data_IF_115073362519
#
_entry.id   IF_115073362519
#
_cell.length_a   1.000
_cell.length_b   1.000
_cell.length_c   1.000
_cell.angle_alpha   90.00
_cell.angle_beta   90.00
_cell.angle_gamma   90.00
#
_symmetry.space_group_name_H-M   'P 1'
#
loop_
_entity.id
_entity.type
_entity.pdbx_description
1 polymer ?
#
# COMPACT_ATOMS: atom_id res chain seq x y z
N UNK A 1 -12.64 -75.00 -11.37
CA UNK A 1 -12.61 -73.96 -12.03
C UNK A 1 -14.27 -73.24 -11.54
N UNK A 2 -13.98 -71.77 -10.37
CA UNK A 2 -12.45 -71.20 -10.23
C UNK A 2 -13.48 -70.07 -9.15
N UNK A 3 -13.05 -69.75 -7.74
CA UNK A 3 -13.53 -68.94 -7.02
C UNK A 3 -13.73 -67.28 -7.18
N UNK A 4 -14.86 -66.88 -6.80
CA UNK A 4 -14.78 -65.27 -6.25
C UNK A 4 -13.98 -65.06 -5.04
N UNK A 5 -12.76 -64.23 -5.48
CA UNK A 5 -12.10 -63.32 -4.34
C UNK A 5 -12.01 -62.44 -4.49
N UNK A 6 -12.66 -61.16 -3.97
CA UNK A 6 -12.72 -60.33 -2.96
C UNK A 6 -11.09 -59.66 -3.55
N UNK A 7 -10.96 -58.74 -3.98
CA UNK A 7 -9.80 -57.67 -3.85
C UNK A 7 -10.60 -56.65 -3.36
N UNK A 8 -9.45 -56.25 -2.16
CA UNK A 8 -9.37 -54.72 -1.68
C UNK A 8 -8.42 -53.87 -2.58
N UNK A 9 -8.64 -52.71 -2.77
CA UNK A 9 -8.13 -51.73 -3.07
C UNK A 9 -7.68 -50.46 -2.05
N UNK A 10 -6.39 -50.19 -2.05
CA UNK A 10 -5.83 -49.53 -0.77
C UNK A 10 -6.09 -48.55 -0.80
N UNK A 11 -6.51 -47.51 0.78
CA UNK A 11 -6.45 -46.05 0.92
C UNK A 11 -5.47 -45.75 0.58
N UNK A 12 -5.56 -44.57 0.13
CA UNK A 12 -4.47 -43.63 -0.33
C UNK A 12 -4.32 -42.78 0.71
N UNK A 13 -2.98 -42.82 1.63
CA UNK A 13 -2.38 -42.11 2.51
C UNK A 13 -2.60 -40.43 1.75
N UNK A 14 -3.28 -39.81 2.75
CA UNK A 14 -3.06 -38.28 2.48
C UNK A 14 -1.76 -37.88 3.54
N UNK A 15 -0.79 -37.68 2.67
CA UNK A 15 0.39 -37.21 2.88
C UNK A 15 0.24 -35.62 3.38
N UNK A 16 -0.06 -35.32 4.98
CA UNK A 16 -0.23 -34.40 5.49
C UNK A 16 1.31 -33.63 5.77
N UNK A 17 1.72 -32.49 4.21
CA UNK A 17 3.12 -32.13 4.65
C UNK A 17 2.71 -31.08 5.85
N UNK A 18 3.32 -31.80 7.31
CA UNK A 18 3.19 -30.30 8.09
C UNK A 18 4.17 -29.60 7.94
N UNK A 19 3.98 -28.41 7.40
CA UNK A 19 5.06 -27.47 7.19
C UNK A 19 5.06 -26.92 9.11
N UNK A 20 6.57 -27.04 9.75
CA UNK A 20 7.07 -27.16 10.94
C UNK A 20 7.44 -25.40 11.13
N UNK A 21 6.41 -24.96 11.53
CA UNK A 21 6.85 -23.28 11.78
C UNK A 21 7.36 -23.38 13.21
N UNK A 22 8.87 -23.16 13.13
CA UNK A 22 9.27 -22.88 14.51
C UNK A 22 9.65 -21.45 14.48
N UNK A 23 8.76 -20.41 14.81
CA UNK A 23 9.01 -19.11 16.08
C UNK A 23 7.80 -19.24 17.26
N UNK A 24 7.89 -19.89 18.14
CA UNK A 24 6.97 -19.36 19.54
C UNK A 24 7.55 -17.90 19.98
N UNK A 25 6.53 -17.15 19.19
CA UNK A 25 6.14 -16.14 20.47
C UNK A 25 5.15 -15.51 20.47
N UNK A 26 4.57 -15.41 22.15
CA UNK A 26 3.37 -15.32 22.35
C UNK A 26 2.71 -14.11 22.05
N UNK A 27 1.58 -13.92 21.26
CA UNK A 27 0.34 -12.88 21.34
C UNK A 27 0.91 -11.64 20.20
N UNK A 28 0.37 -11.57 19.37
CA UNK A 28 0.98 -10.28 18.60
C UNK A 28 1.18 -10.29 17.16
N UNK A 29 0.04 -11.38 16.58
CA UNK A 29 -0.17 -11.35 15.18
C UNK A 29 -0.61 -9.51 14.72
N UNK A 30 -0.80 -8.42 15.07
CA UNK A 30 -1.09 -7.50 14.23
C UNK A 30 0.07 -6.34 14.05
N UNK A 31 1.42 -6.11 14.10
CA UNK A 31 2.34 -5.43 14.06
C UNK A 31 3.12 -5.45 12.67
N UNK A 32 2.58 -6.37 11.97
CA UNK A 32 3.85 -7.07 10.40
C UNK A 32 3.72 -6.93 9.36
N UNK A 33 2.72 -5.71 9.12
CA UNK A 33 2.11 -5.22 7.87
C UNK A 33 2.06 -3.37 7.94
N UNK A 34 2.74 -2.31 7.46
CA UNK A 34 2.88 -0.90 7.67
C UNK A 34 1.85 -0.32 8.46
N UNK A 35 1.71 0.18 9.49
CA UNK A 35 0.93 1.33 9.87
C UNK A 35 0.68 2.45 8.94
N UNK A 36 0.40 2.53 8.64
CA UNK A 36 0.17 4.07 8.08
C UNK A 36 1.22 5.19 9.17
N UNK A 37 2.03 5.82 9.55
CA UNK A 37 2.40 6.05 10.57
C UNK A 37 1.64 6.77 11.59
N UNK A 38 0.79 6.49 12.27
CA UNK A 38 -0.31 7.58 13.38
C UNK A 38 0.68 7.73 14.16
N UNK A 39 1.16 9.04 14.16
CA UNK A 39 2.00 9.77 14.89
C UNK A 39 1.38 10.20 16.22
N UNK A 40 0.90 8.92 17.09
CA UNK A 40 1.30 8.93 18.82
C UNK A 40 2.17 8.60 19.44
N UNK A 41 3.65 9.25 19.25
CA UNK A 41 4.25 8.22 20.25
C UNK A 41 6.00 8.22 19.98
N UNK A 42 5.96 7.95 18.64
CA UNK A 42 7.21 7.75 18.05
C UNK A 42 8.04 9.03 17.94
N UNK A 43 9.02 9.04 18.01
CA UNK A 43 10.40 10.37 18.21
C UNK A 43 10.79 10.49 16.93
N UNK A 44 11.44 11.69 16.64
CA UNK A 44 11.96 12.04 14.96
C UNK A 44 12.88 10.85 14.68
N UNK A 45 12.95 10.69 13.67
CA UNK A 45 13.66 9.22 13.24
C UNK A 45 13.92 8.03 14.09
N UNK A 46 12.81 7.52 14.51
CA UNK A 46 12.82 6.49 15.60
C UNK A 46 12.71 5.10 14.10
N UNK A 47 13.44 4.43 14.61
CA UNK A 47 13.45 3.18 13.22
C UNK A 47 12.49 2.11 13.38
N UNK A 48 11.98 1.71 11.83
CA UNK A 48 11.54 0.93 12.01
C UNK A 48 11.60 -0.48 12.43
N UNK A 49 10.97 -1.42 13.43
CA UNK A 49 11.85 -2.12 13.84
C UNK A 49 12.97 -3.01 13.94
N UNK A 50 13.50 -3.34 14.91
CA UNK A 50 14.09 -4.51 15.20
C UNK A 50 15.68 -4.99 14.05
N UNK A 51 16.18 -3.54 14.45
CA UNK A 51 18.06 -3.42 13.45
C UNK A 51 18.74 -4.48 14.31
N UNK A 52 19.89 -5.67 13.89
CA UNK A 52 20.08 -6.64 14.53
C UNK A 52 21.53 -5.95 14.74
N UNK A 53 22.28 -4.68 14.81
CA UNK A 53 23.17 -4.86 15.24
C UNK A 53 23.64 -3.35 16.01
N UNK A 54 24.09 -3.76 17.19
CA UNK A 54 23.88 -2.34 18.78
C UNK A 54 24.74 -1.15 18.13
N UNK A 55 26.02 -1.38 17.67
CA UNK A 55 26.93 -0.88 17.14
C UNK A 55 26.62 0.19 15.98
N UNK A 56 26.26 0.23 14.87
CA UNK A 56 25.14 0.91 13.99
C UNK A 56 24.45 1.64 14.52
N UNK A 57 23.26 1.33 15.23
CA UNK A 57 22.12 2.07 15.93
C UNK A 57 22.67 2.49 16.90
N UNK A 58 23.89 2.89 17.61
CA UNK A 58 24.66 3.79 18.58
C UNK A 58 25.27 4.99 17.39
N UNK A 59 25.45 4.72 16.09
CA UNK A 59 25.96 5.63 14.84
C UNK A 59 24.97 5.95 14.32
N UNK A 60 23.33 5.80 14.99
CA UNK A 60 22.45 6.59 14.26
C UNK A 60 21.54 5.31 12.69
N UNK A 61 22.43 4.43 12.28
CA UNK A 61 22.34 3.87 10.87
C UNK A 61 21.54 2.42 11.86
N UNK A 62 20.35 2.36 10.78
CA UNK A 62 19.97 0.63 11.32
C UNK A 62 18.93 0.37 9.87
N UNK A 63 19.61 -1.52 10.11
CA UNK A 63 19.35 -1.54 8.79
C UNK A 63 18.46 -2.77 8.79
N UNK A 64 17.54 -3.34 8.23
CA UNK A 64 16.82 -4.56 8.62
C UNK A 64 16.11 -4.92 7.50
N UNK A 65 15.13 -5.48 7.41
CA UNK A 65 14.34 -6.63 6.56
C UNK A 65 13.43 -7.69 6.52
N UNK A 66 12.59 -7.72 5.99
CA UNK A 66 11.46 -8.61 6.00
C UNK A 66 11.47 -9.20 4.76
N UNK A 67 11.03 -10.59 4.87
CA UNK A 67 10.82 -12.03 3.92
C UNK A 67 9.41 -12.60 3.93
N UNK A 68 8.70 -11.83 3.15
CA UNK A 68 7.05 -12.41 2.75
C UNK A 68 7.04 -13.45 1.71
N UNK A 69 6.35 -14.55 2.12
CA UNK A 69 6.20 -15.91 1.61
C UNK A 69 4.80 -16.56 1.28
N UNK A 70 4.49 -16.29 0.11
CA UNK A 70 3.01 -16.74 0.18
C UNK A 70 2.17 -17.36 -1.44
N UNK A 71 1.84 -18.93 -0.49
CA UNK A 71 1.70 -19.76 -1.22
C UNK A 71 0.23 -19.62 -1.36
N UNK A 72 -0.24 -19.52 -2.64
CA UNK A 72 -1.74 -19.17 -2.91
C UNK A 72 -2.59 -20.64 -3.71
N UNK A 73 -3.53 -20.98 -3.30
CA UNK A 73 -4.08 -22.33 -4.19
C UNK A 73 -5.50 -21.45 -4.77
N UNK A 74 -5.88 -21.79 -6.25
CA UNK A 74 -6.88 -21.12 -6.96
C UNK A 74 -7.94 -22.16 -6.59
N UNK A 75 -9.15 -22.56 -6.40
CA UNK A 75 -10.21 -23.67 -6.33
C UNK A 75 -11.48 -22.98 -7.68
N UNK A 76 -11.03 -21.93 -8.93
CA UNK A 76 -12.15 -21.69 -9.69
C UNK A 76 -11.37 -20.83 -11.04
N UNK A 77 -12.18 -19.47 -11.41
CA UNK A 77 -11.23 -18.71 -11.86
C UNK A 77 -11.57 -18.54 -13.39
N UNK A 78 -10.14 -18.33 -14.26
CA UNK A 78 -9.56 -19.15 -15.55
C UNK A 78 -9.13 -19.84 -15.65
N UNK A 79 -8.30 -20.33 -14.45
CA UNK A 79 -7.18 -21.47 -14.43
C UNK A 79 -7.12 -21.85 -12.98
N UNK A 80 -7.26 -23.78 -12.21
CA UNK A 80 -7.08 -24.15 -11.44
C UNK A 80 -5.47 -23.81 -11.12
N UNK A 81 -5.20 -23.89 -10.27
CA UNK A 81 -3.50 -24.36 -9.81
C UNK A 81 -2.90 -23.44 -8.72
N UNK A 82 -2.06 -23.89 -7.78
CA UNK A 82 -1.44 -22.84 -6.94
C UNK A 82 0.31 -21.79 -7.61
N UNK A 83 0.06 -20.83 -6.92
CA UNK A 83 1.04 -20.41 -7.25
C UNK A 83 1.49 -19.84 -6.23
N UNK A 84 2.71 -19.09 -6.16
CA UNK A 84 3.88 -18.97 -4.59
C UNK A 84 4.74 -16.97 -5.16
N UNK A 85 4.16 -16.51 -4.45
CA UNK A 85 4.97 -15.67 -4.57
C UNK A 85 5.87 -15.19 -3.05
N UNK A 86 7.34 -14.67 -3.17
CA UNK A 86 7.49 -13.88 -2.51
C UNK A 86 8.63 -12.61 -2.84
N UNK A 87 8.91 -11.66 -1.67
CA UNK A 87 9.16 -10.34 -1.21
C UNK A 87 10.51 -10.11 -0.51
N UNK A 88 11.46 -10.06 -0.94
CA UNK A 88 12.65 -9.71 0.50
C UNK A 88 12.61 -8.71 0.00
N UNK A 89 12.41 -7.48 1.73
CA UNK A 89 12.50 -6.23 1.75
C UNK A 89 13.74 -6.14 2.38
N UNK A 90 15.27 -5.41 1.97
CA UNK A 90 15.82 -4.81 2.70
C UNK A 90 15.50 -2.91 2.75
N UNK A 91 15.62 -2.68 4.18
CA UNK A 91 15.58 -0.96 4.11
C UNK A 91 17.08 -0.80 5.10
N UNK A 92 17.26 0.79 4.88
CA UNK A 92 18.61 1.07 5.74
C UNK A 92 17.33 2.57 6.35
N UNK A 93 17.37 2.68 7.59
CA UNK A 93 17.47 4.58 7.95
C UNK A 93 18.22 4.75 9.16
N UNK A 94 18.71 6.16 8.65
CA UNK A 94 19.38 7.04 9.70
C UNK A 94 19.59 8.26 10.38
N UNK A 95 19.41 8.40 11.21
CA UNK A 95 18.86 9.73 12.27
C UNK A 95 20.60 10.32 11.74
N UNK A 96 20.58 11.63 10.58
CA UNK A 96 21.66 12.35 10.11
C UNK A 96 21.96 13.10 11.18
N UNK A 97 21.64 13.27 12.46
CA UNK A 97 22.33 13.82 13.33
C UNK A 97 23.71 13.58 13.77
N UNK A 98 22.83 12.20 14.36
CA UNK A 98 24.11 11.70 14.85
C UNK A 98 25.26 11.26 13.96
N UNK A 99 25.07 11.37 12.89
CA UNK A 99 26.13 11.52 11.78
C UNK A 99 26.64 12.77 11.64
N UNK A 100 26.40 14.02 12.41
CA UNK A 100 27.36 15.48 12.16
C UNK A 100 26.57 16.35 11.21
N UNK A 101 25.16 15.47 10.86
CA UNK A 101 24.58 16.79 9.75
C UNK A 101 23.57 17.20 10.75
N UNK A 102 22.18 17.97 9.92
CA UNK A 102 21.53 18.97 10.58
C UNK A 102 20.28 18.06 11.68
N UNK A 103 19.77 19.08 12.82
CA UNK A 103 19.07 18.16 13.85
C UNK A 103 17.39 17.91 13.10
N UNK A 104 16.60 16.45 13.53
CA UNK A 104 15.82 16.51 12.68
C UNK A 104 15.68 16.03 11.28
N UNK A 105 16.70 15.68 10.82
CA UNK A 105 17.74 15.12 9.72
C UNK A 105 16.93 13.48 9.83
N UNK A 106 16.20 13.11 9.11
CA UNK A 106 16.14 11.80 8.49
C UNK A 106 16.32 11.46 7.30
N UNK A 107 16.96 9.82 7.15
CA UNK A 107 17.06 9.14 5.92
C UNK A 107 16.95 7.85 5.90
N UNK A 108 16.14 7.76 4.90
CA UNK A 108 15.33 6.42 4.24
C UNK A 108 16.02 5.94 3.13
N UNK A 109 16.06 4.61 3.07
CA UNK A 109 16.01 3.72 1.39
C UNK A 109 15.42 2.45 1.51
N UNK A 110 14.63 1.50 1.11
CA UNK A 110 14.21 0.44 0.95
C UNK A 110 14.36 0.15 -0.74
N UNK A 111 14.41 -1.37 -0.79
CA UNK A 111 14.37 -1.87 -1.83
C UNK A 111 13.76 -3.45 -1.69
N UNK A 112 13.26 -4.05 -2.95
CA UNK A 112 12.67 -5.32 -3.20
C UNK A 112 13.35 -6.12 -3.41
N UNK A 113 13.49 -7.53 -3.50
CA UNK A 113 13.62 -8.85 -4.41
C UNK A 113 12.59 -9.56 -4.39
N UNK A 114 11.98 -9.68 -5.45
CA UNK A 114 10.38 -10.00 -5.67
C UNK A 114 10.82 -11.12 -6.80
N UNK A 115 9.76 -12.19 -5.94
CA UNK A 115 9.99 -13.75 -7.17
C UNK A 115 9.02 -14.50 -7.14
N UNK A 116 8.71 -15.18 -8.06
CA UNK A 116 7.36 -16.27 -8.20
C UNK A 116 6.74 -15.70 -9.51
N UNK A 117 5.23 -15.86 -9.22
CA UNK A 117 4.21 -15.50 -9.90
C UNK A 117 3.47 -15.02 -9.11
N UNK A 118 2.39 -14.16 -10.25
CA UNK A 118 1.05 -13.47 -9.38
C UNK A 118 -0.03 -14.28 -10.08
N UNK A 119 -1.00 -15.38 -8.42
CA UNK A 119 -1.95 -16.07 -8.85
C UNK A 119 -3.63 -15.46 -9.18
N UNK A 120 -3.36 -14.07 -9.09
CA UNK A 120 -4.57 -13.11 -9.70
C UNK A 120 -4.00 -13.46 -10.96
N UNK A 121 -2.87 -12.75 -11.88
CA UNK A 121 -2.89 -12.15 -12.86
C UNK A 121 -2.62 -14.28 -14.18
N UNK A 122 -2.24 -15.14 -13.20
CA UNK A 122 -1.94 -16.90 -13.66
C UNK A 122 -3.49 -17.15 -13.42
N UNK A 123 -4.19 -17.12 -12.55
CA UNK A 123 -5.64 -18.19 -11.95
C UNK A 123 -6.62 -17.39 -12.13
N UNK A 124 -6.54 -16.01 -11.36
CA UNK A 124 -8.03 -15.24 -11.62
C UNK A 124 -8.61 -14.35 -12.73
N UNK A 125 -7.64 -13.70 -12.95
CA UNK A 125 -8.19 -12.40 -13.83
C UNK A 125 -8.78 -11.51 -13.06
N UNK A 126 -8.64 -10.88 -12.14
CA UNK A 126 -9.28 -9.67 -11.04
C UNK A 126 -8.37 -8.62 -11.41
N UNK A 127 -9.36 -7.47 -11.33
CA UNK A 127 -8.86 -6.35 -11.01
C UNK A 127 -7.87 -5.69 -9.99
N UNK A 128 -8.53 -6.54 -8.85
CA UNK A 128 -7.18 -6.12 -7.49
C UNK A 128 -6.29 -7.60 -7.29
N UNK A 129 -4.91 -7.56 -7.16
CA UNK A 129 -4.42 -8.79 -6.78
C UNK A 129 -5.25 -9.47 -5.04
N UNK A 130 -4.88 -10.92 -4.98
CA UNK A 130 -5.47 -11.43 -4.14
C UNK A 130 -4.59 -11.01 -3.08
N UNK A 131 -2.72 -10.92 -3.23
CA UNK A 131 -2.45 -10.08 -2.50
C UNK A 131 -1.47 -9.20 -2.74
N UNK A 132 -1.58 -8.24 -1.37
CA UNK A 132 -0.95 -6.72 -1.88
C UNK A 132 0.76 -6.56 -2.13
N UNK A 133 1.30 -7.66 -2.52
CA UNK A 133 2.73 -8.26 -2.79
C UNK A 133 2.66 -8.63 -4.25
N UNK A 134 1.93 -8.62 -4.83
CA UNK A 134 1.26 -8.67 -6.05
C UNK A 134 2.16 -7.96 -7.29
N UNK A 135 3.58 -8.42 -7.53
CA UNK A 135 4.05 -7.79 -8.71
C UNK A 135 4.92 -8.54 -9.36
N UNK A 136 5.91 -8.05 -10.63
CA UNK A 136 6.07 -9.05 -11.44
C UNK A 136 7.92 -9.24 -10.59
N UNK A 137 8.55 -9.86 -11.17
CA UNK A 137 9.93 -10.48 -10.51
C UNK A 137 11.14 -9.64 -10.84
N UNK A 138 11.59 -9.19 -9.79
CA UNK A 138 12.27 -7.98 -10.28
C UNK A 138 13.44 -7.76 -8.86
N UNK A 139 14.64 -7.03 -9.22
CA UNK A 139 15.24 -6.56 -7.72
C UNK A 139 15.32 -4.87 -8.33
N UNK A 140 13.80 -3.81 -7.10
CA UNK A 140 14.09 -2.80 -7.51
C UNK A 140 14.42 -2.10 -6.22
N UNK A 141 14.70 -1.06 -6.54
CA UNK A 141 14.26 0.36 -5.37
C UNK A 141 13.14 0.77 -5.10
N UNK A 142 12.61 0.73 -3.92
CA UNK A 142 11.15 1.21 -3.61
C UNK A 142 11.41 2.94 -3.49
N UNK A 143 11.49 3.17 -2.25
CA UNK A 143 11.77 4.54 -1.45
C UNK A 143 13.04 4.59 -1.17
N UNK A 144 13.57 6.34 -1.51
CA UNK A 144 14.71 6.61 -1.06
C UNK A 144 14.46 8.00 -0.91
N UNK A 145 14.78 8.68 0.19
CA UNK A 145 14.02 9.88 0.99
C UNK A 145 15.15 10.56 1.59
N UNK A 146 14.69 11.92 1.80
CA UNK A 146 14.92 13.02 3.33
C UNK A 146 13.93 13.14 4.24
N UNK A 147 13.87 13.17 4.96
CA UNK A 147 13.06 13.94 5.49
C UNK A 147 13.16 14.78 7.19
N UNK A 148 13.14 15.82 6.97
CA UNK A 148 13.53 16.86 7.86
C UNK A 148 12.10 17.38 8.81
N UNK A 149 12.19 17.04 10.12
CA UNK A 149 11.60 17.49 11.11
C UNK A 149 11.60 19.08 11.76
N UNK A 150 10.84 20.01 12.04
CA UNK A 150 11.01 21.35 12.62
C UNK A 150 9.52 21.31 13.32
N UNK A 151 10.28 22.61 14.29
CA UNK A 151 9.70 23.04 15.07
C UNK A 151 8.85 21.60 16.56
N UNK A 152 9.87 21.06 16.68
CA UNK A 152 9.13 19.78 17.68
C UNK A 152 8.15 19.21 17.05
N UNK A 153 8.92 18.20 16.01
CA UNK A 153 8.04 17.58 15.12
C UNK A 153 6.83 17.61 14.77
N UNK A 154 6.42 19.40 14.81
CA UNK A 154 4.98 19.76 14.38
C UNK A 154 4.77 19.48 12.83
N UNK A 155 5.94 20.01 11.99
CA UNK A 155 5.89 19.86 10.78
C UNK A 155 7.29 19.07 10.47
N UNK A 156 7.02 17.93 9.26
CA UNK A 156 7.76 17.46 8.72
C UNK A 156 7.86 17.23 7.10
N UNK A 157 8.74 17.96 6.17
CA UNK A 157 8.81 17.59 5.05
C UNK A 157 9.86 16.77 4.40
N UNK A 158 9.04 15.60 3.70
CA UNK A 158 9.69 14.72 2.95
C UNK A 158 9.98 14.98 1.75
N UNK A 159 11.61 14.48 0.71
CA UNK A 159 12.11 14.99 -0.33
C UNK A 159 12.37 13.57 -0.83
N UNK A 160 12.15 12.47 -1.97
CA UNK A 160 12.82 11.44 -2.69
C UNK A 160 11.64 10.87 -3.25
N UNK A 161 12.36 9.78 -4.14
CA UNK A 161 11.51 8.79 -4.40
C UNK A 161 10.74 7.99 -3.34
N UNK A 162 8.98 8.35 -3.11
CA UNK A 162 8.13 8.51 -2.61
C UNK A 162 6.81 7.42 -2.80
N UNK A 163 5.86 6.78 -2.14
CA UNK A 163 5.67 6.31 -2.58
C UNK A 163 3.85 6.82 -1.71
N UNK A 164 3.44 7.22 -2.14
CA UNK A 164 2.04 7.72 -1.92
C UNK A 164 0.68 6.75 -1.10
N UNK A 165 0.92 5.60 -1.67
CA UNK A 165 0.38 4.58 -0.81
C UNK A 165 0.59 4.48 0.71
N UNK A 166 2.23 4.90 0.90
CA UNK A 166 2.75 4.58 2.24
C UNK A 166 1.83 5.66 3.52
N UNK A 167 1.41 6.54 3.09
CA UNK A 167 0.94 7.82 3.92
C UNK A 167 -0.92 7.84 3.70
N UNK A 168 -1.10 8.19 2.51
CA UNK A 168 -2.05 8.60 1.89
C UNK A 168 -2.91 7.28 1.74
N UNK A 169 -4.50 7.72 1.84
CA UNK A 169 -5.69 7.08 1.83
C UNK A 169 -5.58 5.38 2.24
N UNK A 170 -4.61 5.46 3.36
CA UNK A 170 -5.02 4.29 3.92
C UNK A 170 -5.42 4.33 5.21
N UNK A 171 -6.41 2.59 5.24
CA UNK A 171 -7.18 3.07 6.61
C UNK A 171 -6.16 1.72 7.48
N UNK A 172 -6.35 2.07 8.89
CA UNK A 172 -5.75 1.23 9.65
C UNK A 172 -6.33 -0.18 9.89
N UNK A 173 -7.72 -0.43 9.57
CA UNK A 173 -8.38 -1.54 9.76
C UNK A 173 -8.20 -2.41 8.58
N UNK A 174 -7.82 -1.69 7.48
CA UNK A 174 -7.45 -2.49 6.15
C UNK A 174 -6.34 -3.13 5.84
N UNK A 175 -5.44 -2.62 6.94
CA UNK A 175 -3.91 -3.62 7.18
C UNK A 175 -3.94 -4.68 7.22
N UNK A 176 -5.23 -5.42 8.27
CA UNK A 176 -6.10 -6.97 8.91
C UNK A 176 -5.69 -7.50 7.89
N UNK A 177 -5.91 -7.11 6.39
CA UNK A 177 -6.18 -7.85 4.73
C UNK A 177 -5.28 -7.88 4.90
N UNK A 178 -4.86 -8.91 3.53
CA UNK A 178 -4.27 -9.45 2.60
C UNK A 178 -4.15 -8.76 1.03
N UNK A 179 -5.20 -8.82 0.89
CA UNK A 179 -5.83 -8.32 -0.29
C UNK A 179 -5.47 -6.79 -0.65
N UNK A 180 -5.00 -6.68 -1.94
CA UNK A 180 -4.58 -5.66 -2.68
C UNK A 180 -5.53 -4.14 -2.32
N UNK A 181 -6.93 -4.81 -2.46
CA UNK A 181 -7.83 -3.87 -1.91
C UNK A 181 -7.58 -3.04 -1.29
N UNK A 182 -7.46 -3.78 0.03
CA UNK A 182 -7.33 -2.58 1.44
C UNK A 182 -5.67 -1.83 1.14
N UNK A 183 -4.72 -1.87 0.49
CA UNK A 183 -3.73 -1.29 0.15
C UNK A 183 -4.22 0.27 -0.53
N UNK A 184 -3.34 0.14 -1.56
CA UNK A 184 -3.63 0.71 -2.76
C UNK A 184 -5.33 0.48 -3.05
N UNK A 185 -6.23 1.90 -3.31
CA UNK A 185 -7.85 1.58 -3.50
C UNK A 185 -8.10 1.14 -4.95
N UNK A 186 -8.49 0.71 -5.57
CA UNK A 186 -8.84 0.29 -6.53
C UNK A 186 -9.05 1.71 -7.62
N UNK A 187 -10.16 2.57 -7.45
CA UNK A 187 -10.11 3.82 -7.68
C UNK A 187 -8.62 4.73 -8.07
N UNK A 188 -7.72 4.16 -6.95
CA UNK A 188 -6.56 5.38 -7.31
C UNK A 188 -5.74 4.45 -7.98
N UNK A 189 -5.17 2.91 -7.71
CA UNK A 189 -4.58 2.53 -8.60
C UNK A 189 -5.36 2.11 -10.47
N UNK A 190 -6.32 2.44 -10.69
CA UNK A 190 -7.17 2.46 -11.90
C UNK A 190 -7.02 3.55 -12.94
N UNK A 191 -7.40 4.53 -12.13
CA UNK A 191 -7.44 6.09 -12.73
C UNK A 191 -6.04 7.07 -12.67
N UNK A 192 -4.94 6.16 -12.15
CA UNK A 192 -3.60 6.62 -11.87
C UNK A 192 -2.73 6.27 -13.45
N UNK A 193 -1.98 6.77 -14.15
CA UNK A 193 -0.84 6.46 -14.93
C UNK A 193 -0.50 5.42 -14.38
N UNK A 194 0.20 4.71 -14.51
CA UNK A 194 0.95 3.41 -14.46
C UNK A 194 0.43 2.85 -13.06
N UNK A 195 -0.51 2.55 -12.29
CA UNK A 195 -1.22 2.83 -10.94
C UNK A 195 -1.04 3.71 -9.98
N UNK A 196 -0.32 4.76 -10.11
CA UNK A 196 0.22 6.10 -9.53
C UNK A 196 1.71 5.54 -8.73
N UNK A 197 1.82 6.51 -7.92
CA UNK A 197 3.13 6.26 -6.71
C UNK A 197 2.61 5.43 -5.37
N UNK A 198 2.63 3.98 -6.00
CA UNK A 198 1.99 3.15 -4.98
C UNK A 198 3.39 1.50 -5.15
N UNK A 199 3.08 0.72 -4.09
CA UNK A 199 4.05 -0.37 -4.61
C UNK A 199 3.18 -1.18 -5.81
N UNK A 200 4.10 -1.70 -6.83
CA UNK A 200 5.74 -1.81 -5.77
C UNK A 200 6.52 -0.45 -7.11
N UNK A 201 6.21 0.47 -6.95
CA UNK A 201 6.37 1.68 -8.53
C UNK A 201 6.63 2.86 -7.07
N UNK A 202 7.36 3.55 -6.75
CA UNK A 202 7.51 4.65 -6.14
C UNK A 202 8.09 5.79 -7.54
N UNK A 203 7.67 6.98 -7.04
CA UNK A 203 7.90 7.85 -7.98
C UNK A 203 8.56 9.65 -7.35
N UNK A 204 9.45 10.08 -7.90
CA UNK A 204 9.80 11.50 -7.27
C UNK A 204 9.01 12.70 -6.57
N UNK A 205 9.07 12.88 -5.34
CA UNK A 205 7.74 13.57 -5.18
C UNK A 205 8.00 14.40 -3.43
N UNK A 206 7.65 14.92 -3.04
CA UNK A 206 7.36 16.57 -2.07
C UNK A 206 6.18 16.19 -1.20
N UNK A 207 6.52 16.05 0.35
CA UNK A 207 5.11 15.85 1.19
C UNK A 207 5.78 16.51 2.27
N UNK A 208 4.84 17.64 2.61
CA UNK A 208 4.58 18.01 3.67
C UNK A 208 3.49 17.88 4.71
N UNK A 209 3.59 17.29 6.12
CA UNK A 209 3.23 16.71 7.00
C UNK A 209 3.09 18.04 7.94
N UNK A 210 1.64 18.39 8.29
CA UNK A 210 1.43 19.46 9.54
C UNK A 210 0.58 18.34 10.81
N UNK A 211 1.25 18.13 12.28
CA UNK A 211 0.27 18.43 13.10
C UNK A 211 -0.02 19.28 13.80
N UNK A 212 -0.89 20.08 14.04
CA UNK A 212 -1.28 21.29 14.61
C UNK A 212 -2.00 20.99 15.76
N UNK A 213 -2.69 19.75 16.35
CA UNK A 213 -2.72 19.07 17.47
C UNK A 213 -2.22 17.93 17.51
N UNK A 214 -2.49 17.26 18.82
CA UNK A 214 -2.34 15.69 19.09
C UNK A 214 -2.90 14.93 18.55
N UNK A 215 -4.11 15.83 18.37
CA UNK A 215 -5.62 15.32 17.84
C UNK A 215 -5.84 15.27 15.94
N UNK A 216 -4.96 15.89 15.11
CA UNK A 216 -5.02 16.58 14.04
C UNK A 216 -3.52 16.19 13.17
N UNK A 217 -3.79 15.74 11.99
CA UNK A 217 -2.33 15.90 11.11
C UNK A 217 -2.97 16.13 9.43
N UNK A 218 -2.80 16.79 9.00
CA UNK A 218 -3.15 17.69 7.60
C UNK A 218 -1.59 17.28 6.46
N UNK A 219 -1.49 16.43 5.86
CA UNK A 219 -0.57 16.47 4.64
C UNK A 219 -0.93 16.60 3.53
N UNK A 220 0.13 17.12 2.83
CA UNK A 220 -0.29 17.86 0.88
C UNK A 220 1.25 16.75 0.46
N UNK A 221 0.94 15.93 -0.56
CA UNK A 221 2.34 15.55 -0.92
C UNK A 221 2.08 15.96 -2.65
N UNK A 222 2.71 16.25 -3.99
CA UNK A 222 3.13 16.55 -5.11
C UNK A 222 4.14 15.52 -5.60
N UNK A 223 3.84 14.42 -6.35
CA UNK A 223 4.40 13.39 -7.20
C UNK A 223 4.13 13.63 -8.39
N UNK A 224 5.12 12.88 -8.94
CA UNK A 224 5.38 12.81 -10.82
C UNK A 224 4.47 11.59 -10.67
N UNK A 225 3.71 12.29 -11.65
CA UNK A 225 2.31 11.30 -11.52
C UNK A 225 2.38 9.70 -12.52
N UNK A 226 3.18 9.87 -13.20
CA UNK A 226 3.20 8.24 -13.32
C UNK A 226 4.92 7.71 -13.11
N UNK A 227 4.98 6.51 -12.90
CA UNK A 227 6.01 5.94 -12.24
C UNK A 227 7.10 5.41 -13.06
N UNK A 228 6.61 5.20 -14.15
CA UNK A 228 7.06 4.90 -15.74
C UNK A 228 7.69 5.38 -16.88
N UNK A 229 8.71 5.39 -17.11
CA UNK A 229 9.03 6.03 -18.46
C UNK A 229 8.02 5.08 -19.84
N UNK A 230 7.83 6.49 -20.64
CA UNK A 230 7.51 5.54 -21.62
C UNK A 230 7.85 4.87 -22.47
N UNK A 231 7.99 3.48 -22.85
CA UNK A 231 8.21 2.33 -23.38
C UNK A 231 7.25 1.78 -24.04
N UNK A 232 7.78 0.42 -25.02
CA UNK A 232 7.04 -0.52 -25.82
C UNK A 232 6.41 -1.18 -24.99
N UNK A 233 6.59 -1.70 -23.48
CA UNK A 233 5.88 -2.64 -22.96
C UNK A 233 4.17 -1.64 -22.64
N UNK A 234 3.22 -2.22 -22.31
CA UNK A 234 1.76 -1.36 -21.60
C UNK A 234 2.06 -1.95 -19.97
N UNK A 235 3.02 -2.33 -20.12
CA UNK A 235 3.27 -2.65 -18.26
C UNK A 235 4.12 -1.47 -17.81
N UNK A 236 4.18 -0.76 -16.47
CA UNK A 236 4.53 0.60 -16.32
C UNK A 236 6.13 -0.35 -15.22
N UNK A 237 6.22 -1.86 -14.75
CA UNK A 237 7.21 -2.32 -14.08
C UNK A 237 8.05 -2.96 -15.17
N UNK A 238 7.53 -3.20 -16.03
CA UNK A 238 8.87 -3.46 -17.96
C UNK A 238 9.47 -2.53 -17.68
N UNK A 239 8.35 -1.08 -17.90
CA UNK A 239 9.44 0.17 -18.14
C UNK A 239 10.08 0.83 -17.25
N UNK A 240 9.99 0.54 -15.79
CA UNK A 240 11.18 1.14 -14.84
C UNK A 240 10.94 -0.68 -13.86
N UNK A 241 12.25 -1.23 -15.00
CA UNK A 241 12.30 -2.58 -14.23
C UNK A 241 13.11 -2.63 -12.89
N UNK A 242 13.94 -1.55 -12.72
CA UNK A 242 15.00 -1.22 -11.41
C UNK A 242 14.60 -0.45 -10.29
N UNK A 243 13.25 0.73 -10.76
CA UNK A 243 12.85 1.68 -9.32
C UNK A 243 14.05 2.54 -9.60
N UNK A 244 14.92 2.84 -10.62
CA UNK A 244 15.94 3.52 -11.04
C UNK A 244 15.19 4.78 -11.51
N UNK A 245 14.52 5.05 -11.91
CA UNK A 245 13.51 6.26 -13.05
C UNK A 245 13.40 7.09 -12.59
N UNK A 246 13.94 7.98 -12.00
CA UNK A 246 14.06 9.09 -11.05
C UNK A 246 13.68 10.39 -12.27
N UNK A 247 12.01 9.92 -12.85
CA UNK A 247 11.53 11.14 -13.94
C UNK A 247 10.80 12.04 -13.14
N UNK A 248 10.79 13.60 -13.56
CA UNK A 248 10.16 14.96 -13.15
C UNK A 248 9.73 15.42 -14.79
N UNK A 249 9.14 14.78 -15.15
CA UNK A 249 8.74 15.74 -16.13
C UNK A 249 7.04 14.74 -17.00
N UNK A 250 6.73 14.01 -16.28
CA UNK A 250 5.71 13.91 -16.32
C UNK A 250 4.34 14.71 -15.62
N UNK A 251 3.10 14.68 -15.69
CA UNK A 251 2.24 15.96 -15.17
C UNK A 251 2.14 15.39 -14.00
N UNK A 252 2.05 16.33 -12.56
CA UNK A 252 2.36 16.11 -11.46
C UNK A 252 0.91 15.24 -10.67
N UNK A 253 0.79 14.62 -9.83
CA UNK A 253 -0.23 14.31 -8.86
C UNK A 253 0.26 14.80 -7.91
N UNK A 254 -1.30 15.43 -7.27
CA UNK A 254 -1.19 16.12 -6.15
C UNK A 254 -2.43 15.15 -5.14
N UNK A 255 -2.11 15.04 -4.13
CA UNK A 255 -2.35 14.24 -2.99
C UNK A 255 -2.92 15.02 -1.38
N UNK A 256 -4.01 15.24 -1.05
CA UNK A 256 -4.25 16.46 0.37
C UNK A 256 -5.28 15.13 1.06
N UNK A 257 -4.54 15.07 2.46
CA UNK A 257 -5.47 14.58 3.39
C UNK A 257 -5.35 14.82 4.96
N UNK A 258 -6.49 15.27 5.53
CA UNK A 258 -6.87 15.78 6.95
C UNK A 258 -6.77 14.29 7.58
N UNK A 259 -6.31 14.17 8.96
CA UNK A 259 -6.78 13.01 9.77
C UNK A 259 -6.88 13.75 11.34
N UNK A 260 -8.49 13.25 11.99
CA UNK A 260 -8.78 13.56 13.39
C UNK A 260 -9.10 12.45 14.12
N UNK A 261 -8.09 11.92 15.19
CA UNK A 261 -8.19 11.49 16.41
C UNK A 261 -8.99 11.61 17.22
N UNK A 262 -10.07 10.89 17.28
CA UNK A 262 -10.58 11.06 18.69
C UNK A 262 -11.04 9.72 19.32
N UNK A 263 -11.73 10.14 21.16
CA UNK A 263 -12.11 9.25 21.72
C UNK A 263 -13.73 9.17 21.87
N UNK A 264 -14.43 7.82 21.82
CA UNK A 264 -15.46 7.62 22.39
C UNK A 264 -15.36 6.70 23.97
N UNK A 265 -16.55 6.35 24.69
CA UNK A 265 -16.91 6.09 25.83
C UNK A 265 -15.86 6.15 27.05
N UNK A 266 -15.76 7.87 27.19
CA UNK A 266 -14.73 8.47 27.89
C UNK A 266 -13.15 7.64 27.75
N UNK A 267 -12.74 7.50 26.31
CA UNK A 267 -11.25 7.33 26.20
C UNK A 267 -11.27 5.67 25.74
N UNK A 268 -12.04 5.20 26.03
CA UNK A 268 -11.83 3.38 25.67
C UNK A 268 -11.91 2.84 24.43
N UNK A 269 -12.65 4.04 23.46
CA UNK A 269 -12.94 3.30 22.29
C UNK A 269 -12.48 4.37 21.03
N UNK A 270 -11.08 4.22 21.41
CA UNK A 270 -10.59 5.03 19.94
C UNK A 270 -11.12 4.81 18.28
N UNK A 271 -11.35 5.96 17.48
CA UNK A 271 -11.38 6.35 16.02
C UNK A 271 -10.96 7.29 15.70
N UNK A 272 -11.02 6.95 14.32
CA UNK A 272 -10.09 8.04 13.40
C UNK A 272 -11.09 8.59 12.25
N UNK A 273 -11.00 9.35 11.85
CA UNK A 273 -11.61 10.03 10.57
C UNK A 273 -10.72 10.69 9.74
N UNK A 274 -10.85 10.21 8.45
CA UNK A 274 -9.68 11.30 7.26
C UNK A 274 -10.46 11.15 6.15
N UNK A 275 -10.25 12.57 5.49
CA UNK A 275 -10.71 13.35 4.93
C UNK A 275 -9.62 13.43 3.70
N UNK A 276 -9.57 12.80 2.50
CA UNK A 276 -8.76 13.33 1.63
C UNK A 276 -9.31 13.06 -0.07
N UNK A 277 -8.26 13.44 -0.73
CA UNK A 277 -8.25 13.51 -2.23
C UNK A 277 -7.23 13.61 -3.09
N UNK A 278 -7.26 13.17 -4.20
CA UNK A 278 -5.98 13.42 -5.25
C UNK A 278 -6.49 14.39 -6.48
N UNK A 279 -5.54 14.95 -7.19
CA UNK A 279 -5.95 15.50 -8.69
C UNK A 279 -4.62 15.47 -9.33
N UNK A 280 -4.89 14.66 -10.70
CA UNK A 280 -3.77 14.38 -11.64
C UNK A 280 -4.14 15.01 -12.54
N UNK A 281 -2.91 15.91 -13.11
CA UNK A 281 -2.75 17.51 -14.02
C UNK A 281 -2.83 16.66 -15.37
N UNK A 282 -2.53 15.66 -15.55
CA UNK A 282 -2.59 14.99 -17.18
C UNK A 282 -3.37 15.32 -18.07
N UNK A 283 -3.71 14.75 -19.41
CA UNK A 283 -4.81 14.66 -20.10
C UNK A 283 -5.06 13.23 -19.94
N UNK A 284 -6.42 13.13 -19.60
CA UNK A 284 -7.38 11.93 -19.97
C UNK A 284 -8.20 11.79 -20.64
N UNK A 285 -8.74 10.45 -20.65
CA UNK A 285 -9.82 10.36 -21.87
C UNK A 285 -10.89 9.79 -21.19
N UNK A 286 -12.72 9.79 -21.35
CA UNK A 286 -13.42 9.32 -21.03
C UNK A 286 -13.58 7.95 -21.47
N UNK A 287 -13.82 6.87 -20.36
CA UNK A 287 -13.83 5.18 -21.25
C UNK A 287 -15.29 5.32 -21.68
N UNK A 288 -16.17 6.41 -21.47
CA UNK A 288 -17.63 5.78 -21.27
C UNK A 288 -18.10 6.47 -22.94
N UNK A 289 -17.95 7.75 -22.81
CA UNK A 289 -18.49 8.88 -23.99
C UNK A 289 -17.23 9.30 -25.07
N UNK A 290 -18.03 9.66 -26.03
CA UNK A 290 -17.22 10.61 -27.06
C UNK A 290 -17.27 11.63 -27.32
N UNK A 291 -16.67 12.39 -27.87
CA UNK A 291 -16.83 14.13 -27.97
C UNK A 291 -18.24 14.59 -27.82
N UNK A 292 -19.13 13.44 -29.14
CA UNK A 292 -20.34 13.81 -29.43
C UNK A 292 -21.66 13.53 -27.90
N UNK A 293 -20.80 12.83 -26.87
CA UNK A 293 -21.93 12.47 -25.97
C UNK A 293 -22.26 10.75 -26.03
N UNK A 294 -22.09 10.07 -27.05
CA UNK A 294 -22.29 8.80 -27.51
C UNK A 294 -21.51 7.60 -26.69
N UNK A 295 -22.09 6.61 -26.69
CA UNK A 295 -21.24 5.82 -25.85
C UNK A 295 -19.78 5.26 -26.82
N UNK A 296 -18.92 5.10 -26.16
CA UNK A 296 -17.36 4.79 -27.10
C UNK A 296 -17.67 3.20 -27.53
N UNK A 297 -18.24 2.46 -26.98
CA UNK A 297 -18.72 1.12 -27.30
C UNK A 297 -19.21 1.26 -28.61
N UNK A 298 -20.41 1.89 -28.56
CA UNK A 298 -20.80 2.12 -30.33
C UNK A 298 -20.23 2.56 -31.31
N UNK A 299 -20.10 3.95 -30.83
CA UNK A 299 -19.25 5.09 -32.09
C UNK A 299 -17.64 4.12 -32.20
N UNK A 300 -17.05 3.74 -31.97
CA UNK A 300 -15.58 3.22 -32.19
C UNK A 300 -14.79 4.71 -32.12
N UNK A 301 -15.37 5.88 -31.86
CA UNK A 301 -14.83 7.14 -31.32
C UNK A 301 -13.67 6.89 -30.32
N UNK A 302 -13.35 7.83 -30.43
CA UNK A 302 -11.94 7.96 -28.77
C UNK A 302 -12.69 9.19 -27.81
N UNK A 303 -13.10 8.28 -26.47
CA UNK A 303 -13.50 9.09 -25.78
C UNK A 303 -12.90 10.37 -25.56
N UNK A 304 -13.59 11.59 -24.77
CA UNK A 304 -13.99 12.63 -24.35
C UNK A 304 -12.93 13.04 -24.02
N UNK A 305 -11.74 14.04 -24.40
CA UNK A 305 -10.91 14.85 -22.98
C UNK A 305 -11.37 14.84 -21.88
N UNK A 306 -10.75 15.26 -21.56
CA UNK A 306 -10.32 15.81 -19.72
C UNK A 306 -9.75 16.01 -19.29
N UNK A 307 -9.41 16.99 -19.11
CA UNK A 307 -8.23 18.34 -18.34
C UNK A 307 -8.67 17.68 -17.22
N UNK A 308 -7.50 16.61 -16.23
CA UNK A 308 -7.14 15.99 -15.14
C UNK A 308 -7.96 15.20 -14.98
N UNK A 309 -7.62 14.60 -14.07
CA UNK A 309 -8.70 13.22 -13.29
C UNK A 309 -8.40 13.21 -11.31
N UNK A 310 -9.39 13.48 -11.26
CA UNK A 310 -9.52 14.01 -9.55
C UNK A 310 -10.68 12.92 -8.74
N UNK A 311 -10.23 12.66 -7.42
CA UNK A 311 -10.87 12.15 -6.41
C UNK A 311 -10.91 12.52 -5.30
N UNK A 312 -12.07 12.84 -4.31
CA UNK A 312 -12.01 12.68 -2.93
C UNK A 312 -12.89 11.49 -2.37
N UNK A 313 -11.92 11.30 -1.09
CA UNK A 313 -11.91 10.34 -0.16
C UNK A 313 -12.33 10.68 1.64
N UNK A 314 -12.64 9.21 2.17
CA UNK A 314 -13.31 9.64 3.71
C UNK A 314 -13.08 8.38 3.76
N UNK A 315 -12.02 8.46 5.16
CA UNK A 315 -11.78 6.49 5.77
C UNK A 315 -12.29 6.85 7.31
N UNK A 316 -13.05 6.11 7.85
CA UNK A 316 -13.37 6.41 9.40
C UNK A 316 -12.66 4.64 9.60
N UNK A 317 -11.81 5.08 11.10
CA UNK A 317 -11.42 3.88 11.63
C UNK A 317 -12.18 3.68 13.06
N UNK A 318 -12.62 3.29 13.67
CA UNK A 318 -13.21 2.93 14.96
C UNK A 318 -13.45 1.54 15.99
N UNK A 319 -12.62 1.82 16.94
CA UNK A 319 -12.64 0.37 17.79
C UNK A 319 -14.32 0.68 18.42
N UNK A 320 -15.41 -0.49 17.83
CA UNK A 320 -16.52 -0.44 18.88
C UNK A 320 -16.65 -1.55 20.25
N UNK A 321 -15.74 -2.29 20.66
CA UNK A 321 -15.67 -2.98 21.77
C UNK A 321 -14.08 -3.31 21.52
N UNK A 322 -13.80 -3.06 23.47
CA UNK A 322 -12.54 -3.26 23.76
C UNK A 322 -12.78 -4.33 25.17
N UNK A 323 -11.45 -5.16 24.78
CA UNK A 323 -11.32 -6.82 25.59
C UNK A 323 -11.28 -6.39 27.15
N UNK A 324 -11.99 -6.19 28.28
CA UNK A 324 -11.80 -5.71 29.47
C UNK A 324 -10.76 -5.95 30.39
N UNK A 325 -9.82 -5.06 30.53
CA UNK A 325 -8.55 -5.53 31.53
C UNK A 325 -7.13 -5.27 30.29
N UNK A 326 -7.63 -4.89 29.05
CA UNK A 326 -6.33 -5.34 28.35
C UNK A 326 -6.32 -3.33 28.47
N UNK A 327 -5.05 -2.99 28.58
CA UNK A 327 -3.76 -1.70 28.11
C UNK A 327 -4.40 -0.98 26.70
N UNK A 328 -4.16 -2.79 26.20
CA UNK A 328 -3.76 -2.31 24.36
C UNK A 328 -5.18 -2.15 23.92
N UNK A 329 -5.33 -1.45 22.58
CA UNK A 329 -6.60 -1.44 21.61
C UNK A 329 -7.25 -2.82 21.54
N UNK A 330 -7.09 -4.15 21.85
CA UNK A 330 -7.55 -5.16 21.62
C UNK A 330 -9.02 -5.36 21.82
N UNK A 331 -9.66 -5.57 20.50
CA UNK A 331 -11.18 -5.44 20.41
C UNK A 331 -12.02 -5.84 19.11
N UNK A 332 -12.92 -5.09 19.28
CA UNK A 332 -13.52 -5.39 18.11
C UNK A 332 -13.71 -4.15 17.13
N UNK A 333 -12.43 -4.06 15.83
CA UNK A 333 -13.05 -2.51 15.63
C UNK A 333 -14.14 -2.66 14.02
N UNK A 334 -14.50 -1.55 13.54
CA UNK A 334 -15.02 -1.79 12.13
C UNK A 334 -13.58 -0.68 11.49
N UNK A 335 -13.92 -0.57 10.12
CA UNK A 335 -13.62 0.45 8.92
C UNK A 335 -14.23 0.62 7.68
N UNK A 336 -13.98 2.02 7.53
CA UNK A 336 -15.39 2.23 5.91
C UNK A 336 -13.86 3.13 5.28
N UNK A 337 -14.13 2.45 4.02
CA UNK A 337 -13.20 3.75 2.91
C UNK A 337 -14.33 3.66 1.85
N UNK A 338 -14.64 5.09 1.89
CA UNK A 338 -15.61 5.89 0.32
C UNK A 338 -14.59 6.68 -0.15
N UNK A 339 -14.80 6.22 -1.82
CA UNK A 339 -14.05 7.55 -2.45
C UNK A 339 -14.80 7.40 -3.97
N UNK A 340 -14.74 9.00 -4.31
CA UNK A 340 -15.17 9.34 -5.67
C UNK A 340 -14.98 10.44 -6.64
N UNK A 341 -15.01 10.95 -7.46
CA UNK A 341 -14.41 12.18 -8.03
C UNK A 341 -16.47 13.08 -7.00
N UNK A 342 -16.07 14.50 -7.42
CA UNK A 342 -16.98 15.27 -7.43
C UNK A 342 -18.46 15.39 -8.47
N UNK A 343 -18.11 14.71 -9.30
CA UNK A 343 -19.03 14.99 -10.52
C UNK A 343 -19.93 13.13 -11.27
N UNK A 344 -21.13 13.54 -11.06
CA UNK A 344 -21.70 12.53 -11.02
C UNK A 344 -21.97 11.68 -12.86
N UNK A 345 -21.47 12.25 -13.93
CA UNK A 345 -21.35 12.46 -15.15
C UNK A 345 -21.29 11.52 -15.85
N UNK A 346 -19.75 10.54 -15.38
CA UNK A 346 -19.67 9.81 -16.60
C UNK A 346 -18.53 8.90 -15.39
N UNK A 347 -18.20 8.30 -15.71
CA UNK A 347 -17.81 7.09 -14.81
C UNK A 347 -16.53 7.15 -14.49
N UNK A 348 -16.64 7.24 -13.10
CA UNK A 348 -15.44 6.67 -12.12
C UNK A 348 -15.63 5.58 -11.30
N UNK A 349 -15.18 4.93 -10.86
CA UNK A 349 -15.26 4.13 -9.88
C UNK A 349 -15.23 4.81 -8.18
N UNK A 350 -17.15 5.35 -8.23
CA UNK A 350 -17.08 5.36 -6.97
C UNK A 350 -17.22 4.03 -5.77
N UNK A 351 -15.89 3.55 -5.32
CA UNK A 351 -15.53 2.81 -3.96
C UNK A 351 -16.13 2.84 -3.00
N UNK A 352 -17.37 1.99 -2.31
CA UNK A 352 -17.43 1.98 -1.25
C UNK A 352 -17.05 0.89 -0.29
N UNK A 353 -16.48 0.59 0.22
CA UNK A 353 -15.82 -0.89 0.86
C UNK A 353 -16.01 -0.50 2.25
N UNK A 354 -16.93 -1.71 2.80
CA UNK A 354 -17.05 -1.93 5.04
C UNK A 354 -16.60 -3.55 4.84
N UNK A 355 -15.87 -3.29 5.82
CA UNK A 355 -15.11 -4.95 6.59
C UNK A 355 -15.57 -4.46 8.15
#
# INVERSE_FOLDING_TARGET
>A
MGRLATKLAKPAAVASILAVSIMAMPGGAGKLRRQPDGHSGRRACTPRCGGARKGLANAGIQVGGAYYAEPFYNWGGIDQGGEYMGVLELYMDADMKKLGLWDGLCFHANGFQIHGNSITGANIGGLMPVTSFEALPATRLFELWLEQHLFNDTVSIKVGQLAADEEFFAADGGGFFINGTWGWAPIAAENNPGGGPAYPLATPGVRVAVTPTENTNVMVGVYNGDPSPACAADDPQICNPHGLEFELDDDPLLMIEGAYNYDLAGGRLPGTIKIGGWNHFGDFVDNRVDVGGDLVVVTGNSGKPLDNDHALYIILDQLLWRVPGSEDAQGVGMFLRFAAPPTTGTWSTSTLTVA
#
